data_IF_919794118675
#
_entry.id   IF_919794118675
#
_cell.length_a   1.000
_cell.length_b   1.000
_cell.length_c   1.000
_cell.angle_alpha   90.00
_cell.angle_beta   90.00
_cell.angle_gamma   90.00
#
_symmetry.space_group_name_H-M   'P 1'
#
loop_
_entity.id
_entity.type
_entity.pdbx_description
1 polymer ?
#
# COMPACT_ATOMS: atom_id res chain seq x y z
N UNK A 1 16.40 0.23 -7.74
CA UNK A 1 17.05 1.02 -6.40
C UNK A 1 15.71 1.52 -5.70
N UNK A 2 15.86 0.93 -4.20
CA UNK A 2 14.83 1.79 -3.34
C UNK A 2 16.16 2.89 -2.78
N UNK A 3 15.56 4.22 -3.00
CA UNK A 3 16.47 5.25 -2.41
C UNK A 3 16.19 5.69 -0.50
N UNK A 4 17.45 5.29 -0.34
CA UNK A 4 17.59 4.40 1.12
C UNK A 4 17.38 6.17 2.15
N UNK A 5 17.20 7.53 1.49
CA UNK A 5 17.39 8.35 2.05
C UNK A 5 16.23 8.97 2.24
N UNK A 6 15.29 8.72 1.44
CA UNK A 6 13.82 8.94 1.56
C UNK A 6 12.73 8.18 2.46
N UNK A 7 13.44 6.71 2.95
CA UNK A 7 12.39 6.02 3.56
C UNK A 7 12.03 5.85 5.20
N UNK A 8 11.48 5.68 5.33
CA UNK A 8 10.74 6.44 6.72
C UNK A 8 10.36 5.44 7.82
N UNK A 9 11.00 3.58 6.93
CA UNK A 9 10.85 2.53 8.03
C UNK A 9 9.37 1.78 8.39
N UNK A 10 8.10 2.53 7.60
CA UNK A 10 7.01 1.94 7.44
C UNK A 10 6.26 0.79 7.09
N UNK A 11 7.34 -0.10 6.60
CA UNK A 11 7.35 -1.37 6.58
C UNK A 11 6.55 -1.74 5.25
N UNK A 12 5.26 -1.08 4.69
CA UNK A 12 4.88 -1.42 3.53
C UNK A 12 4.83 -2.47 2.32
N UNK A 13 5.96 -1.82 2.05
CA UNK A 13 6.78 -2.46 1.03
C UNK A 13 7.32 -3.73 1.43
N UNK A 14 7.20 -4.16 2.20
CA UNK A 14 7.66 -5.68 2.56
C UNK A 14 6.31 -6.68 3.08
N UNK A 15 5.70 -5.68 3.78
CA UNK A 15 4.01 -5.91 3.27
C UNK A 15 3.48 -6.78 2.14
N UNK A 16 3.83 -5.65 1.22
CA UNK A 16 2.80 -5.90 -0.13
C UNK A 16 4.11 -7.02 -0.91
N UNK A 17 5.26 -7.16 -0.96
CA UNK A 17 6.42 -7.90 -1.76
C UNK A 17 7.24 -8.31 -0.44
N UNK A 18 7.19 -9.39 0.06
CA UNK A 18 8.47 -9.82 1.13
C UNK A 18 9.29 -10.47 0.41
N UNK A 19 9.07 -11.26 -0.95
CA UNK A 19 9.83 -11.62 -1.46
C UNK A 19 11.30 -10.73 -1.92
N UNK A 20 10.48 -9.60 -2.13
CA UNK A 20 11.59 -8.26 -2.67
C UNK A 20 12.70 -7.42 -2.14
N UNK A 21 11.42 -7.44 -0.87
CA UNK A 21 11.87 -6.21 0.09
C UNK A 21 12.46 -6.79 1.60
N UNK A 22 13.03 -6.13 1.85
CA UNK A 22 13.83 -6.64 3.06
C UNK A 22 14.14 -5.31 4.16
N UNK A 23 13.97 -5.55 5.62
CA UNK A 23 14.64 -4.51 6.24
C UNK A 23 15.76 -4.72 7.18
N UNK A 24 16.48 -3.52 6.38
CA UNK A 24 18.21 -3.05 7.49
C UNK A 24 17.91 -2.64 9.15
N UNK A 25 17.80 -3.34 10.19
CA UNK A 25 17.69 -2.98 11.60
C UNK A 25 18.96 -2.12 11.91
N UNK A 26 19.91 -2.25 11.42
CA UNK A 26 21.33 -0.98 11.65
C UNK A 26 20.45 0.22 11.29
N UNK A 27 20.33 0.62 10.06
CA UNK A 27 20.37 2.02 9.40
C UNK A 27 18.40 2.08 9.49
N UNK A 28 17.62 1.48 10.24
CA UNK A 28 16.02 1.43 10.27
C UNK A 28 15.55 1.90 8.91
N UNK A 29 15.49 1.15 8.06
CA UNK A 29 15.58 1.57 6.71
C UNK A 29 15.59 0.12 5.66
N UNK A 30 14.19 -0.09 5.14
CA UNK A 30 13.66 -0.86 4.07
C UNK A 30 14.71 -1.09 3.05
N UNK A 31 14.81 -2.03 1.91
CA UNK A 31 15.41 -1.89 0.74
C UNK A 31 15.17 -3.10 -0.16
N UNK A 32 15.37 -3.28 -1.46
CA UNK A 32 15.39 -4.33 -2.28
C UNK A 32 16.67 -5.39 -2.31
N UNK A 33 15.90 -6.50 -1.57
CA UNK A 33 17.36 -7.16 -1.58
C UNK A 33 17.17 -7.98 -2.39
N UNK A 34 15.60 -8.40 -3.44
CA UNK A 34 15.97 -9.16 -4.80
C UNK A 34 14.89 -8.41 -5.74
N UNK A 35 15.81 -8.34 -6.92
CA UNK A 35 14.56 -7.82 -8.02
C UNK A 35 13.32 -8.84 -8.36
N UNK A 36 11.94 -8.38 -8.98
CA UNK A 36 11.35 -9.24 -8.68
C UNK A 36 12.15 -9.56 -10.61
N UNK A 37 11.18 -11.05 -10.48
CA UNK A 37 11.63 -11.45 -12.14
C UNK A 37 10.79 -11.15 -12.86
N UNK A 38 11.06 -11.09 -14.16
CA UNK A 38 10.40 -10.27 -15.44
C UNK A 38 9.26 -11.08 -15.68
N UNK A 39 9.22 -12.13 -15.71
CA UNK A 39 8.32 -13.76 -16.30
C UNK A 39 7.37 -13.58 -15.19
N UNK A 40 7.19 -13.51 -13.93
CA UNK A 40 6.45 -13.80 -13.07
C UNK A 40 5.98 -12.48 -12.58
N UNK A 41 4.23 -12.53 -12.99
CA UNK A 41 3.55 -11.92 -13.29
C UNK A 41 3.39 -11.29 -11.63
N UNK A 42 2.63 -12.53 -10.89
CA UNK A 42 2.16 -12.06 -9.50
C UNK A 42 3.23 -11.22 -8.51
N UNK A 43 4.46 -11.82 -8.78
CA UNK A 43 5.57 -10.78 -7.89
C UNK A 43 5.96 -9.74 -8.51
N UNK A 44 5.56 -9.40 -9.76
CA UNK A 44 5.61 -7.78 -10.56
C UNK A 44 4.63 -6.86 -9.86
N UNK A 45 3.41 -7.66 -9.88
CA UNK A 45 2.35 -6.94 -9.39
C UNK A 45 2.28 -7.23 -8.03
N UNK A 46 3.03 -7.63 -7.33
CA UNK A 46 3.11 -7.49 -5.74
C UNK A 46 4.36 -6.16 -5.48
N UNK A 47 5.34 -6.47 -6.32
CA UNK A 47 6.12 -5.22 -6.42
C UNK A 47 5.52 -3.64 -7.01
N UNK A 48 4.61 -3.45 -7.85
CA UNK A 48 3.96 -2.28 -8.17
C UNK A 48 2.81 -2.13 -6.97
N UNK A 49 2.62 -2.54 -6.56
CA UNK A 49 1.58 -2.66 -5.18
C UNK A 49 2.94 -1.64 -4.22
N UNK A 50 3.43 -2.25 -3.90
CA UNK A 50 4.95 -1.78 -3.05
C UNK A 50 5.60 -0.64 -3.33
N UNK A 51 5.38 -0.29 -4.76
CA UNK A 51 5.59 0.76 -5.04
C UNK A 51 4.94 1.74 -5.55
N UNK A 52 3.67 2.10 -5.23
CA UNK A 52 2.71 2.93 -5.28
C UNK A 52 2.45 3.08 -3.72
N UNK A 53 1.98 1.81 -2.91
CA UNK A 53 1.81 1.86 -1.91
C UNK A 53 3.67 2.96 -0.60
N UNK A 54 4.19 3.03 -1.39
CA UNK A 54 5.33 3.87 -0.85
C UNK A 54 4.52 5.42 -0.45
N UNK A 55 4.82 5.50 0.99
CA UNK A 55 4.05 6.92 1.33
C UNK A 55 5.13 7.99 0.75
N UNK A 56 6.35 7.87 0.99
CA UNK A 56 7.39 8.74 0.26
C UNK A 56 8.09 8.48 -0.43
N UNK A 57 7.63 7.82 -1.25
CA UNK A 57 7.72 7.54 -2.91
C UNK A 57 9.51 7.23 -2.70
N UNK A 58 10.08 6.58 -1.46
CA UNK A 58 11.18 5.78 -1.42
C UNK A 58 11.79 4.44 -2.69
N UNK A 59 10.75 3.71 -3.40
CA UNK A 59 11.21 2.81 -3.87
C UNK A 59 11.17 3.87 -5.53
N UNK A 60 12.33 3.34 -5.96
CA UNK A 60 12.79 4.10 -7.23
C UNK A 60 12.78 2.64 -8.46
N UNK A 61 12.67 2.48 -9.89
CA UNK A 61 12.80 2.14 -10.73
C UNK A 61 13.82 2.48 -11.23
N UNK A 62 14.31 1.55 -11.70
CA UNK A 62 15.63 1.79 -12.89
C UNK A 62 15.69 1.17 -14.39
N UNK A 63 14.95 1.92 -15.56
CA UNK A 63 14.31 1.88 -16.48
C UNK A 63 15.69 1.41 -17.30
N UNK A 64 17.23 1.75 -16.79
CA UNK A 64 18.10 1.85 -18.03
C UNK A 64 18.78 0.65 -18.06
N UNK A 65 17.90 -0.82 -17.30
CA UNK A 65 18.68 -2.32 -17.72
C UNK A 65 18.15 -2.30 -19.36
N UNK A 66 16.44 -2.00 -19.89
CA UNK A 66 16.04 -2.29 -20.85
C UNK A 66 16.71 -1.67 -22.50
N UNK A 67 18.23 -0.98 -22.03
CA UNK A 67 18.56 0.03 -23.23
C UNK A 67 19.69 -0.89 -23.46
N UNK A 68 20.53 -1.72 -23.15
CA UNK A 68 21.68 -2.30 -23.16
C UNK A 68 21.52 -3.64 -24.08
N UNK A 69 21.08 -3.50 -25.09
CA UNK A 69 21.82 -4.77 -26.59
C UNK A 69 21.64 -4.50 -27.88
N UNK A 70 21.42 -2.86 -28.11
CA UNK A 70 22.28 -1.90 -29.01
C UNK A 70 22.88 -1.33 -28.97
N UNK A 71 23.63 -1.81 -29.33
CA UNK A 71 24.91 -0.51 -29.88
C UNK A 71 24.27 -0.03 -31.08
N UNK A 72 23.92 0.94 -31.48
CA UNK A 72 23.19 1.97 -32.66
C UNK A 72 22.61 3.18 -32.33
N UNK A 73 23.49 4.41 -32.70
CA UNK A 73 22.98 5.46 -32.48
C UNK A 73 21.26 5.98 -33.52
N UNK A 74 20.24 6.66 -32.95
CA UNK A 74 19.95 7.66 -33.39
C UNK A 74 18.61 7.40 -32.44
N UNK A 75 18.10 9.28 -32.07
CA UNK A 75 17.04 10.01 -31.97
C UNK A 75 15.77 9.17 -31.50
N UNK A 76 15.27 9.60 -30.13
CA UNK A 76 13.84 9.29 -29.73
C UNK A 76 12.83 9.31 -30.23
N UNK A 77 12.19 7.94 -29.77
CA UNK A 77 10.65 7.88 -30.33
C UNK A 77 10.50 7.35 -28.70
N UNK A 78 9.43 8.12 -28.32
CA UNK A 78 8.65 7.93 -27.20
C UNK A 78 7.70 7.00 -27.46
N UNK A 79 7.45 6.15 -27.80
CA UNK A 79 6.28 5.31 -28.33
C UNK A 79 6.73 3.75 -27.65
N UNK A 80 8.20 3.40 -27.45
CA UNK A 80 8.44 1.93 -26.72
C UNK A 80 8.57 2.45 -24.98
N UNK A 81 8.95 3.09 -24.95
CA UNK A 81 8.75 3.27 -23.43
C UNK A 81 7.48 3.27 -22.76
N UNK A 82 6.42 3.70 -23.30
CA UNK A 82 4.92 3.24 -23.49
C UNK A 82 4.24 1.97 -23.04
N UNK A 83 5.12 1.03 -23.43
CA UNK A 83 4.50 -0.57 -23.52
C UNK A 83 5.06 -1.01 -21.80
N UNK A 84 5.91 -1.07 -21.49
CA UNK A 84 6.53 -1.11 -20.58
C UNK A 84 5.79 -0.32 -19.61
N UNK A 85 5.61 1.05 -19.52
CA UNK A 85 5.08 1.86 -18.08
C UNK A 85 3.49 1.73 -18.22
N UNK A 86 3.05 1.28 -19.35
CA UNK A 86 1.39 0.95 -19.57
C UNK A 86 0.86 -0.60 -18.91
N UNK A 87 2.50 -1.47 -18.72
CA UNK A 87 2.32 -2.31 -17.83
C UNK A 87 2.33 -2.25 -16.11
N UNK A 88 2.72 -0.92 -15.84
CA UNK A 88 3.01 -0.56 -14.67
C UNK A 88 1.35 -0.42 -13.99
N UNK A 89 0.71 -0.35 -14.85
CA UNK A 89 -0.43 0.51 -14.33
C UNK A 89 -1.28 -0.64 -13.25
N UNK A 90 -1.29 -0.95 -12.12
CA UNK A 90 -2.11 -1.69 -11.51
C UNK A 90 -3.61 -2.08 -12.23
N UNK A 91 -3.66 -3.19 -12.53
CA UNK A 91 -4.88 -4.16 -13.13
C UNK A 91 -5.72 -4.48 -12.10
N UNK A 92 -5.58 -4.19 -10.65
CA UNK A 92 -6.52 -3.98 -9.66
C UNK A 92 -6.47 -2.95 -8.58
N UNK A 93 -7.08 -2.78 -8.33
CA UNK A 93 -7.45 -1.30 -6.65
C UNK A 93 -6.39 -2.30 -5.57
N UNK A 94 -5.31 -1.58 -5.04
CA UNK A 94 -4.38 -2.49 -4.61
C UNK A 94 -5.63 -2.82 -2.75
N UNK A 95 -6.28 -2.25 -2.88
CA UNK A 95 -7.54 -2.15 -1.94
C UNK A 95 -8.96 -2.42 -1.84
N UNK A 96 -9.44 -2.89 -1.09
CA UNK A 96 -9.13 -3.80 0.25
C UNK A 96 -8.29 -5.20 -0.06
N UNK A 97 -7.83 -5.72 0.62
CA UNK A 97 -7.04 -6.77 0.65
C UNK A 97 -7.80 -7.36 2.03
N UNK A 98 -7.96 -8.68 1.60
CA UNK A 98 -8.30 -10.09 2.58
C UNK A 98 -7.05 -10.26 3.89
N UNK A 99 -7.00 -9.97 4.86
CA UNK A 99 -5.45 -10.33 5.17
C UNK A 99 -5.52 -11.52 5.60
N UNK A 100 -7.13 -11.81 6.48
CA UNK A 100 -7.33 -13.14 7.39
C UNK A 100 -8.26 -13.31 7.93
N UNK A 101 -9.27 -14.77 7.12
CA UNK A 101 -10.38 -14.90 7.93
C UNK A 101 -9.68 -15.39 9.19
N UNK A 102 -10.93 -15.21 10.26
CA UNK A 102 -10.81 -15.27 11.46
C UNK A 102 -11.91 -16.39 12.12
N UNK A 103 -11.20 -18.07 11.60
CA UNK A 103 -12.27 -18.95 11.96
C UNK A 103 -13.38 -19.41 13.17
N UNK A 104 -12.98 -18.95 14.17
CA UNK A 104 -13.45 -18.80 15.45
C UNK A 104 -14.44 -18.22 15.64
N UNK A 105 -14.77 -16.93 14.93
CA UNK A 105 -15.28 -15.71 15.02
C UNK A 105 -16.12 -15.75 13.83
N UNK A 106 -15.46 -16.51 12.69
CA UNK A 106 -16.28 -16.31 11.43
C UNK A 106 -15.99 -14.60 11.09
N UNK A 107 -15.19 -13.67 11.24
CA UNK A 107 -14.56 -12.75 11.51
C UNK A 107 -13.53 -12.79 10.28
N UNK A 108 -13.48 -11.31 9.56
CA UNK A 108 -12.36 -10.94 8.40
C UNK A 108 -11.34 -9.35 9.01
N UNK A 109 -10.17 -9.70 8.59
CA UNK A 109 -9.42 -8.59 8.93
C UNK A 109 -8.62 -8.17 7.47
N UNK A 110 -9.15 -7.07 7.13
CA UNK A 110 -8.84 -6.50 6.06
C UNK A 110 -7.63 -5.19 5.87
N UNK A 111 -6.83 -5.36 5.20
CA UNK A 111 -6.08 -4.15 4.90
C UNK A 111 -6.38 -3.08 3.83
N UNK A 112 -6.53 -1.63 4.54
CA UNK A 112 -7.51 -1.04 3.74
C UNK A 112 -6.81 0.68 3.13
N UNK A 113 -5.39 0.60 3.57
CA UNK A 113 -5.00 2.07 2.86
C UNK A 113 -3.46 1.81 3.57
N UNK A 114 -2.64 3.43 2.50
CA UNK A 114 -1.43 3.03 2.64
C UNK A 114 -1.39 3.64 4.67
N UNK A 115 -0.03 3.62 4.86
CA UNK A 115 0.65 4.57 5.56
C UNK A 115 0.61 5.93 5.71
N UNK A 116 0.61 6.89 6.96
CA UNK A 116 0.50 8.28 6.47
C UNK A 116 2.49 8.59 6.60
N UNK A 117 3.14 9.22 5.88
CA UNK A 117 4.37 9.62 6.16
C UNK A 117 4.17 10.10 7.51
N UNK A 118 3.78 11.01 7.86
CA UNK A 118 3.47 11.90 9.66
C UNK A 118 2.90 10.95 10.44
N UNK A 119 2.77 9.86 10.49
CA UNK A 119 2.79 8.68 11.46
C UNK A 119 3.86 7.46 11.64
N UNK A 120 4.30 6.47 12.70
CA UNK A 120 5.24 5.55 12.91
C UNK A 120 4.72 4.41 11.97
N UNK A 121 4.23 4.52 10.84
CA UNK A 121 4.40 3.29 10.41
C UNK A 121 3.01 1.98 10.98
N UNK A 122 1.89 2.99 11.25
CA UNK A 122 1.17 1.62 11.43
C UNK A 122 0.13 1.38 10.31
N UNK A 123 -0.02 -0.12 10.19
CA UNK A 123 -0.28 -0.71 9.13
C UNK A 123 -2.11 -0.68 9.24
N UNK A 124 -2.83 0.24 8.95
CA UNK A 124 -4.47 0.46 9.00
C UNK A 124 -5.51 -0.90 8.68
N UNK A 125 -6.07 -1.67 9.24
CA UNK A 125 -6.89 -2.41 8.71
C UNK A 125 -8.08 -2.11 9.64
N UNK A 126 -9.00 -2.67 8.66
CA UNK A 126 -10.34 -3.15 9.54
C UNK A 126 -10.49 -4.32 9.29
N UNK A 127 -11.40 -4.88 10.76
CA UNK A 127 -11.93 -5.73 11.53
C UNK A 127 -13.10 -6.22 10.97
N UNK A 128 -13.81 -6.87 10.71
CA UNK A 128 -15.32 -7.16 10.59
C UNK A 128 -15.85 -8.62 11.32
N UNK A 129 -16.51 -8.10 12.22
CA UNK A 129 -17.48 -9.10 13.22
C UNK A 129 -18.42 -9.75 12.07
N UNK A 130 -18.66 -11.46 12.25
CA UNK A 130 -19.61 -12.03 11.52
C UNK A 130 -20.86 -11.30 11.61
N UNK A 131 -21.24 -10.81 13.13
CA UNK A 131 -22.27 -9.40 12.99
C UNK A 131 -22.69 -8.11 12.06
N UNK A 132 -21.47 -8.14 11.12
CA UNK A 132 -21.36 -7.20 10.65
C UNK A 132 -20.73 -5.55 10.80
N UNK A 133 -20.46 -6.16 12.59
CA UNK A 133 -19.72 -5.10 13.30
C UNK A 133 -18.35 -4.72 12.22
N UNK A 134 -18.23 -3.43 12.31
CA UNK A 134 -16.84 -3.33 11.61
C UNK A 134 -15.83 -1.80 12.41
N UNK A 135 -14.57 -2.09 12.38
CA UNK A 135 -14.11 -1.53 13.60
C UNK A 135 -12.50 -1.13 12.90
N UNK A 136 -12.04 -0.38 11.89
CA UNK A 136 -11.11 0.95 11.44
C UNK A 136 -10.05 0.59 12.90
N UNK A 137 -8.64 -0.28 12.41
CA UNK A 137 -7.73 0.17 13.19
C UNK A 137 -6.66 0.96 12.34
N UNK A 138 -5.92 2.13 13.25
CA UNK A 138 -5.19 3.09 12.84
C UNK A 138 -5.74 3.62 12.12
N UNK A 139 -4.88 4.89 11.46
CA UNK A 139 -5.70 6.01 10.69
C UNK A 139 -4.85 5.93 9.13
N UNK A 140 -5.24 5.10 8.11
CA UNK A 140 -4.59 5.57 6.77
C UNK A 140 -4.84 6.61 6.43
N UNK A 141 -3.75 7.05 5.61
CA UNK A 141 -3.71 8.05 4.92
C UNK A 141 -4.87 8.27 3.87
N UNK A 142 -5.10 9.90 4.03
CA UNK A 142 -7.00 9.78 3.51
C UNK A 142 -6.73 9.91 1.88
N UNK A 143 -7.28 9.38 1.42
CA UNK A 143 -7.71 9.35 -0.45
C UNK A 143 -9.12 8.63 -0.51
N UNK A 144 -9.58 9.68 -1.25
CA UNK A 144 -11.14 9.16 -2.25
C UNK A 144 -11.20 7.42 -2.02
N UNK A 145 -10.12 6.78 -2.80
CA UNK A 145 -9.81 5.20 -3.06
C UNK A 145 -9.93 4.25 -1.85
N UNK A 146 -8.86 4.70 -0.74
CA UNK A 146 -9.02 4.80 0.89
C UNK A 146 -10.59 4.59 1.67
N UNK A 147 -10.91 5.98 0.96
CA UNK A 147 -12.84 5.33 1.49
C UNK A 147 -13.19 4.67 1.09
N UNK A 148 -13.55 4.74 -0.59
CA UNK A 148 -14.67 3.77 -1.25
C UNK A 148 -13.72 2.01 -0.63
N UNK A 149 -12.80 2.08 -0.40
CA UNK A 149 -12.09 0.36 -0.13
C UNK A 149 -12.55 0.36 1.44
N UNK A 150 -12.47 1.11 2.53
CA UNK A 150 -13.30 0.95 3.74
C UNK A 150 -14.88 1.19 3.19
N UNK A 151 -15.42 1.35 2.32
CA UNK A 151 -17.13 1.72 2.75
C UNK A 151 -17.53 0.38 2.10
N UNK A 152 -16.73 -0.03 1.10
CA UNK A 152 -17.24 -1.27 0.37
C UNK A 152 -16.88 -2.62 1.35
N UNK A 153 -15.95 -2.76 3.09
CA UNK A 153 -16.26 -3.33 3.40
C UNK A 153 -17.06 -3.31 4.68
N UNK A 154 -17.80 -2.32 4.85
CA UNK A 154 -18.43 -1.90 5.96
C UNK A 154 -19.74 -2.28 4.99
N UNK A 155 -20.09 -2.08 3.53
CA UNK A 155 -21.21 -2.04 3.33
C UNK A 155 -22.05 -0.66 3.33
N UNK A 156 -21.47 0.44 3.92
CA UNK A 156 -22.19 1.55 3.96
C UNK A 156 -21.29 3.02 3.43
N UNK A 157 -21.93 3.83 3.07
CA UNK A 157 -21.44 4.92 2.79
C UNK A 157 -20.97 5.17 4.30
N UNK A 158 -21.26 5.51 5.20
CA UNK A 158 -21.31 5.90 6.67
C UNK A 158 -19.66 5.58 7.19
N UNK A 159 -19.13 4.83 6.60
CA UNK A 159 -17.68 4.36 7.18
C UNK A 159 -17.84 2.90 8.17
N UNK A 160 -17.08 2.80 8.84
CA UNK A 160 -16.97 1.91 9.51
C UNK A 160 -17.72 2.49 11.42
N UNK A 161 -18.20 1.63 11.87
CA UNK A 161 -18.70 1.73 13.11
C UNK A 161 -17.94 2.08 14.46
N UNK A 162 -16.55 1.88 14.34
CA UNK A 162 -15.06 1.78 15.10
C UNK A 162 -14.36 2.58 14.47
N UNK A 163 -13.77 3.34 15.34
CA UNK A 163 -12.18 3.64 14.89
C UNK A 163 -11.28 4.17 16.38
N UNK A 164 -10.63 2.56 16.34
CA UNK A 164 -9.70 2.37 17.28
C UNK A 164 -8.32 3.15 17.01
N UNK A 165 -8.03 3.78 17.60
CA UNK A 165 -6.61 4.56 17.18
C UNK A 165 -5.41 3.90 18.36
N UNK A 166 -4.42 3.08 17.98
CA UNK A 166 -3.93 2.27 18.59
C UNK A 166 -2.63 3.43 19.75
N UNK A 167 -1.94 4.61 18.59
CA UNK A 167 -1.39 5.53 19.67
C UNK A 167 -1.32 7.16 18.93
N UNK A 168 -1.30 7.63 20.10
CA UNK A 168 -1.44 9.31 19.91
C UNK A 168 -1.02 10.03 18.27
N UNK A 169 0.31 9.43 17.78
CA UNK A 169 0.51 10.00 17.13
C UNK A 169 0.13 9.44 15.54
N UNK A 170 -1.14 8.46 15.82
CA UNK A 170 -1.33 7.52 14.71
C UNK A 170 -2.49 8.90 14.14
N UNK A 171 -2.76 9.63 14.78
CA UNK A 171 -4.24 10.28 14.01
C UNK A 171 -4.05 11.45 13.64
N UNK A 172 -3.10 11.47 12.28
CA UNK A 172 -3.27 12.62 11.42
C UNK A 172 -4.32 11.55 10.43
N UNK A 173 -4.73 12.67 9.65
CA UNK A 173 -5.68 12.51 8.92
C UNK A 173 -6.93 12.08 9.24
N UNK A 174 -7.14 12.30 10.85
CA UNK A 174 -8.64 11.43 11.31
C UNK A 174 -9.63 12.85 11.06
N UNK A 175 -9.36 14.16 10.89
CA UNK A 175 -10.38 14.61 10.69
C UNK A 175 -11.34 14.20 9.51
N UNK A 176 -10.64 14.66 8.21
CA UNK A 176 -11.34 14.26 6.85
C UNK A 176 -11.96 13.11 7.12
N UNK A 177 -10.92 11.64 7.74
CA UNK A 177 -12.23 10.61 7.93
C UNK A 177 -13.27 11.12 8.87
N UNK A 178 -13.51 11.87 10.10
CA UNK A 178 -14.29 12.02 10.79
C UNK A 178 -15.94 12.64 9.68
N UNK A 179 -15.48 13.49 8.91
CA UNK A 179 -16.25 14.50 8.09
C UNK A 179 -16.54 13.54 6.75
N UNK A 180 -16.08 12.26 6.22
CA UNK A 180 -16.37 11.92 5.67
C UNK A 180 -17.34 10.35 6.35
N UNK A 181 -16.94 9.73 7.04
CA UNK A 181 -17.84 9.09 8.43
C UNK A 181 -18.53 9.40 9.51
N UNK A 182 -19.75 10.09 8.95
CA UNK A 182 -20.84 10.48 10.43
C UNK A 182 -20.95 9.48 11.20
N UNK A 183 -21.21 8.29 11.00
CA UNK A 183 -21.32 7.74 11.98
C UNK A 183 -19.89 6.41 13.03
N UNK A 184 -19.00 6.81 12.83
CA UNK A 184 -17.91 6.68 13.10
C UNK A 184 -17.48 6.85 14.89
N UNK A 185 -17.91 6.04 15.66
CA UNK A 185 -16.96 6.04 17.40
C UNK A 185 -16.28 5.78 16.96
N UNK A 186 -15.36 7.22 17.79
CA UNK A 186 -13.79 7.08 18.49
C UNK A 186 -14.04 7.11 19.88
#
# INVERSE_FOLDING_TARGET
STSTDRCIDCTTCANFAPDIFARDTKIWKHYVHSQPNGEDLEQLERARAALVACPVSAIRLDTTTASNTCTGSASADAATTSTYVKKLVPTRTEFPRLMMQVPATKGEVWYVGHHSADTFGATPYIARGSDGTTVLVDTPRFSIDAARAIESICGSSTGPNYHLITHVDDSAGHLEWKERCGNMKR
#
